data_IF_871767989886
#
_entry.id   IF_871767989886
#
_cell.length_a   1.000
_cell.length_b   1.000
_cell.length_c   1.000
_cell.angle_alpha   90.00
_cell.angle_beta   90.00
_cell.angle_gamma   90.00
#
_symmetry.space_group_name_H-M   'P 1'
#
loop_
_entity.id
_entity.type
_entity.pdbx_description
1 polymer ?
#
# COMPACT_ATOMS: atom_id res chain seq x y z
N UNK A 1 -18.11 25.66 -0.10
CA UNK A 1 -17.39 24.52 0.38
C UNK A 1 -17.15 24.71 1.96
N UNK A 2 -18.01 23.44 2.43
CA UNK A 2 -17.49 23.66 3.91
C UNK A 2 -16.20 23.12 4.35
N UNK A 3 -15.30 23.79 5.41
CA UNK A 3 -14.14 23.43 5.73
C UNK A 3 -13.72 21.78 6.09
N UNK A 4 -14.89 21.38 6.18
CA UNK A 4 -14.56 20.44 7.03
C UNK A 4 -14.46 19.16 5.54
N UNK A 5 -15.02 19.72 4.78
CA UNK A 5 -14.71 18.62 3.22
C UNK A 5 -13.59 18.68 2.66
N UNK A 6 -12.55 20.15 2.46
CA UNK A 6 -11.38 20.46 2.27
C UNK A 6 -10.52 19.67 3.46
N UNK A 7 -10.35 19.80 4.42
CA UNK A 7 -9.75 18.77 5.37
C UNK A 7 -10.19 17.04 5.33
N UNK A 8 -11.06 17.15 5.13
CA UNK A 8 -11.28 14.94 4.70
C UNK A 8 -10.09 14.83 3.26
N UNK A 9 -10.82 16.00 1.98
CA UNK A 9 -10.08 15.43 1.33
C UNK A 9 -8.43 15.60 1.08
N UNK A 10 -7.80 16.97 1.86
CA UNK A 10 -6.60 16.70 2.16
C UNK A 10 -6.14 16.22 3.01
N UNK A 11 -6.60 15.18 3.84
CA UNK A 11 -5.85 14.17 4.44
C UNK A 11 -6.20 13.14 3.15
N UNK A 12 -7.12 12.57 3.02
CA UNK A 12 -7.23 11.34 1.88
C UNK A 12 -6.34 11.47 0.98
N UNK A 13 -6.05 12.80 0.32
CA UNK A 13 -5.06 12.84 -0.34
C UNK A 13 -3.36 12.55 -0.34
N UNK A 14 -3.25 12.90 0.91
CA UNK A 14 -1.96 13.45 1.73
C UNK A 14 -1.82 11.74 2.30
N UNK A 15 -2.81 10.69 2.52
CA UNK A 15 -2.58 9.37 3.21
C UNK A 15 -2.29 8.72 1.72
N UNK A 16 -3.55 9.17 0.82
CA UNK A 16 -2.54 7.83 -0.62
C UNK A 16 -1.57 8.35 -1.24
N UNK A 17 -0.84 9.92 -1.46
CA UNK A 17 0.68 9.42 -1.36
C UNK A 17 1.28 8.78 -0.42
N UNK A 18 1.22 9.06 0.65
CA UNK A 18 2.41 8.47 1.27
C UNK A 18 2.21 7.72 1.26
N UNK A 19 1.27 6.34 1.58
CA UNK A 19 1.17 5.25 1.07
C UNK A 19 1.54 4.75 -0.56
N UNK A 20 1.33 5.15 -1.27
CA UNK A 20 1.67 5.12 -3.01
C UNK A 20 2.83 5.44 -2.87
N UNK A 21 3.04 6.53 -2.90
CA UNK A 21 4.55 6.53 -3.24
C UNK A 21 5.26 6.39 -1.98
N UNK A 22 5.13 5.74 -0.65
CA UNK A 22 6.30 5.52 -0.16
C UNK A 22 6.34 3.75 -0.39
N UNK A 23 6.16 3.02 -0.98
CA UNK A 23 5.59 1.87 -1.51
C UNK A 23 6.56 2.05 -2.73
N UNK A 24 6.28 3.00 -3.73
CA UNK A 24 7.57 3.08 -5.26
C UNK A 24 8.82 3.34 -4.72
N UNK A 25 9.13 4.51 -3.33
CA UNK A 25 9.80 4.76 -2.89
C UNK A 25 11.07 3.56 -2.32
N UNK A 26 10.32 2.70 -1.75
CA UNK A 26 11.03 1.87 -0.79
C UNK A 26 11.04 0.69 -1.97
N UNK A 27 10.56 0.04 -2.97
CA UNK A 27 10.62 -0.85 -3.62
C UNK A 27 12.36 -0.57 -4.59
N UNK A 28 11.52 0.66 -5.33
CA UNK A 28 13.12 1.33 -6.40
C UNK A 28 14.18 1.91 -6.12
N UNK A 29 13.72 2.85 -5.16
CA UNK A 29 15.21 3.03 -4.54
C UNK A 29 15.88 2.88 -3.38
N UNK A 30 15.05 2.78 -2.34
CA UNK A 30 15.80 1.94 -1.18
C UNK A 30 16.51 0.30 -1.36
N UNK A 31 15.44 -0.28 -1.82
CA UNK A 31 15.83 -1.52 -2.18
C UNK A 31 16.44 -1.97 -3.13
N UNK A 32 16.56 -1.24 -3.81
CA UNK A 32 18.18 -0.92 -4.85
C UNK A 32 19.19 -0.87 -4.11
N UNK A 33 19.47 0.94 -3.64
CA UNK A 33 20.44 1.05 -2.87
C UNK A 33 20.93 -0.15 -2.08
N UNK A 34 20.26 -0.28 -1.25
CA UNK A 34 20.32 -1.66 -0.09
C UNK A 34 21.21 -2.85 -0.62
N UNK A 35 21.33 -2.94 -1.91
CA UNK A 35 21.72 -4.45 -2.77
C UNK A 35 23.22 -3.63 -2.72
N UNK A 36 23.83 -2.60 -2.48
CA UNK A 36 25.45 -2.69 -2.71
C UNK A 36 25.94 -2.20 -0.91
N UNK A 37 24.87 -2.63 -0.08
CA UNK A 37 25.75 -2.99 1.62
C UNK A 37 25.92 -4.02 1.66
N UNK A 38 26.68 -4.62 2.81
CA UNK A 38 27.27 -5.87 3.14
C UNK A 38 26.07 -6.45 3.59
N UNK A 39 26.06 -8.13 3.38
CA UNK A 39 24.50 -8.60 3.91
C UNK A 39 24.55 -8.64 5.35
N UNK A 40 25.34 -8.49 6.08
CA UNK A 40 24.93 -8.14 7.76
C UNK A 40 24.35 -6.24 8.19
N UNK A 41 24.53 -5.46 7.25
CA UNK A 41 24.26 -3.92 7.30
C UNK A 41 22.82 -3.91 6.38
N UNK A 42 22.45 -4.74 5.51
CA UNK A 42 21.51 -4.83 4.55
C UNK A 42 20.44 -5.57 5.38
N UNK A 43 20.86 -6.57 6.19
CA UNK A 43 19.72 -7.73 6.85
C UNK A 43 19.12 -6.46 7.57
N UNK A 44 20.01 -5.59 8.75
CA UNK A 44 19.58 -4.82 9.82
C UNK A 44 18.78 -3.65 9.61
N UNK A 45 19.26 -2.87 7.66
CA UNK A 45 18.72 -2.18 7.47
C UNK A 45 17.08 -2.37 7.28
N UNK A 46 16.62 -3.44 6.43
CA UNK A 46 15.84 -4.32 6.28
C UNK A 46 14.50 -4.25 7.29
N UNK A 47 15.48 -5.02 8.63
CA UNK A 47 14.44 -4.94 9.63
C UNK A 47 14.01 -3.64 10.12
N UNK A 48 14.73 -2.79 10.19
CA UNK A 48 14.83 -1.27 10.66
C UNK A 48 13.67 -0.83 10.11
N UNK A 49 14.09 -1.23 8.89
CA UNK A 49 12.87 -0.17 7.67
C UNK A 49 11.69 -0.76 7.38
N UNK A 50 11.46 -2.14 7.72
CA UNK A 50 10.02 -2.38 7.40
C UNK A 50 9.25 -2.31 8.75
N UNK A 51 9.70 -2.22 10.20
CA UNK A 51 9.23 -1.72 11.09
C UNK A 51 8.94 -0.70 11.44
N UNK A 52 9.62 0.37 10.58
CA UNK A 52 9.16 1.61 10.72
C UNK A 52 8.00 2.14 9.58
N UNK A 53 8.09 1.65 8.46
CA UNK A 53 7.78 1.84 7.07
C UNK A 53 6.19 0.80 7.15
N UNK A 54 6.33 -0.20 7.84
CA UNK A 54 4.75 -0.72 8.24
C UNK A 54 3.77 0.12 8.87
N UNK A 55 4.81 0.48 10.09
CA UNK A 55 3.76 1.81 11.10
C UNK A 55 3.01 2.39 10.27
N UNK A 56 3.99 3.51 9.46
CA UNK A 56 3.13 4.47 8.47
C UNK A 56 2.45 4.04 7.49
N UNK A 57 2.56 2.80 6.54
CA UNK A 57 1.60 2.15 5.88
C UNK A 57 0.48 2.24 6.64
N UNK A 58 0.09 1.33 7.57
CA UNK A 58 -1.20 1.25 8.75
C UNK A 58 -1.89 2.39 9.00
N UNK A 59 -1.38 3.11 9.00
CA UNK A 59 -1.52 4.41 9.85
C UNK A 59 -2.34 5.46 8.52
N UNK A 60 -2.06 5.02 7.04
CA UNK A 60 -2.32 5.77 5.94
C UNK A 60 -3.58 4.94 5.52
N UNK A 61 -3.49 3.43 5.84
CA UNK A 61 -5.04 2.83 5.54
C UNK A 61 -5.84 3.45 6.30
N UNK A 62 -5.76 3.22 7.54
CA UNK A 62 -6.90 3.63 9.03
C UNK A 62 -7.35 4.87 8.64
N UNK A 63 -6.90 5.97 8.20
CA UNK A 63 -7.28 7.48 7.69
C UNK A 63 -7.50 7.23 6.36
N UNK A 64 -7.06 6.99 5.60
CA UNK A 64 -7.71 6.20 4.04
C UNK A 64 -9.50 6.01 4.42
N UNK A 65 -9.54 4.63 5.37
CA UNK A 65 -10.48 4.14 5.22
C UNK A 65 -11.71 4.73 5.34
N UNK A 66 -11.64 5.92 6.73
CA UNK A 66 -12.12 6.65 7.54
C UNK A 66 -12.53 7.82 6.32
N UNK A 67 -11.44 8.38 5.89
CA UNK A 67 -11.64 9.97 5.01
C UNK A 67 -12.63 9.33 3.87
N UNK A 68 -12.33 8.12 3.23
CA UNK A 68 -13.17 7.45 1.95
C UNK A 68 -14.04 7.40 2.69
N UNK A 69 -15.02 6.58 3.28
CA UNK A 69 -16.31 6.63 3.82
C UNK A 69 -17.11 7.87 4.16
N UNK A 70 -15.92 8.65 5.12
CA UNK A 70 -16.97 10.13 5.00
C UNK A 70 -17.18 10.58 3.94
N UNK A 71 -16.05 10.59 2.71
CA UNK A 71 -16.52 10.94 1.61
C UNK A 71 -17.58 10.35 0.83
N UNK A 72 -17.76 8.91 1.19
CA UNK A 72 -18.81 8.23 0.00
C UNK A 72 -20.18 8.65 0.65
N UNK A 73 -19.97 8.55 2.13
CA UNK A 73 -21.48 9.08 3.04
C UNK A 73 -22.31 10.78 1.94
N UNK A 74 -21.20 11.35 2.36
CA UNK A 74 -21.82 12.93 2.01
C UNK A 74 -22.28 13.04 0.57
N UNK A 75 -21.26 12.28 -0.56
CA UNK A 75 -21.28 12.33 -2.12
C UNK A 75 -22.87 11.39 -1.81
N UNK A 76 -23.85 10.63 -1.04
CA UNK A 76 -24.53 9.43 -1.63
C UNK A 76 -23.95 8.27 -2.73
N UNK A 77 -22.16 8.65 -2.90
CA UNK A 77 -21.92 7.63 -3.71
C UNK A 77 -22.47 6.20 -3.97
N UNK A 78 -22.88 5.61 -2.69
CA UNK A 78 -22.59 4.38 -2.55
C UNK A 78 -24.47 3.43 -3.35
N UNK A 79 -25.39 4.72 -3.52
CA UNK A 79 -26.54 4.05 -3.64
C UNK A 79 -26.53 4.04 -5.37
N UNK A 80 -25.39 4.46 -5.82
CA UNK A 80 -25.68 4.51 -7.28
C UNK A 80 -24.34 3.77 -7.91
N UNK A 81 -23.76 2.89 -7.34
CA UNK A 81 -22.08 2.15 -7.70
C UNK A 81 -22.49 1.57 -9.28
N UNK A 82 -23.43 1.34 -9.79
CA UNK A 82 -23.68 0.36 -10.76
C UNK A 82 -24.75 0.98 -11.84
N UNK A 83 -25.05 2.92 -11.20
CA UNK A 83 -26.07 3.10 -12.10
C UNK A 83 -25.57 3.87 -13.03
N UNK A 84 -24.25 4.49 -13.13
CA UNK A 84 -23.43 5.37 -13.96
C UNK A 84 -21.79 5.32 -14.00
N UNK A 85 -21.23 5.68 -14.99
CA UNK A 85 -20.18 5.73 -15.40
C UNK A 85 -19.08 6.11 -14.18
N UNK A 86 -19.79 7.21 -13.34
CA UNK A 86 -19.37 7.36 -12.04
C UNK A 86 -19.33 6.37 -11.24
N UNK A 87 -20.56 5.61 -10.92
CA UNK A 87 -20.24 4.82 -10.16
C UNK A 87 -19.12 3.19 -10.37
N UNK A 88 -19.46 2.94 -11.48
CA UNK A 88 -18.82 1.74 -12.29
C UNK A 88 -17.20 2.47 -11.62
N UNK A 89 -16.48 3.52 -11.76
CA UNK A 89 -14.82 3.51 -11.39
C UNK A 89 -14.49 3.53 -10.41
N UNK A 90 -15.79 3.96 -9.21
CA UNK A 90 -15.37 4.40 -7.85
C UNK A 90 -15.84 3.13 -7.65
N UNK A 91 -16.70 1.80 -8.07
CA UNK A 91 -16.68 0.70 -7.37
C UNK A 91 -15.48 -0.41 -7.78
N UNK A 92 -14.57 -0.12 -8.93
CA UNK A 92 -13.41 -0.42 -9.56
C UNK A 92 -12.39 -0.21 -8.57
N UNK A 93 -12.38 1.48 -7.95
CA UNK A 93 -11.40 1.98 -7.62
C UNK A 93 -11.29 1.14 -5.85
N UNK A 94 -12.42 1.02 -5.40
CA UNK A 94 -13.03 0.37 -3.96
C UNK A 94 -12.31 -1.38 -3.90
N UNK A 95 -12.42 -1.80 -5.03
CA UNK A 95 -12.05 -3.38 -5.33
C UNK A 95 -10.81 -3.15 -5.10
N UNK A 96 -9.59 -2.23 -6.26
CA UNK A 96 -8.60 -2.02 -5.80
C UNK A 96 -8.06 -1.77 -4.66
N UNK A 97 -8.04 -0.93 -3.85
CA UNK A 97 -8.19 -0.29 -2.54
C UNK A 97 -8.40 -1.73 -1.61
N UNK A 98 -9.63 -2.23 -1.40
CA UNK A 98 -9.81 -3.74 -0.97
C UNK A 98 -8.40 -4.68 -1.16
N UNK A 99 -8.15 -4.97 -2.34
CA UNK A 99 -7.27 -5.92 -3.05
C UNK A 99 -5.72 -5.64 -2.22
N UNK A 100 -5.29 -4.13 -2.42
CA UNK A 100 -4.71 -3.55 -1.80
C UNK A 100 -4.23 -4.02 -0.13
N UNK A 101 -5.31 -3.96 0.64
CA UNK A 101 -5.63 -3.87 1.99
C UNK A 101 -5.19 -5.37 2.34
N UNK A 102 -5.77 -6.25 1.79
CA UNK A 102 -5.04 -7.68 1.56
C UNK A 102 -4.01 -7.68 1.54
N UNK A 103 -3.26 -7.45 0.48
CA UNK A 103 -2.00 -7.48 0.57
C UNK A 103 -1.22 -6.98 1.24
N UNK A 104 -1.31 -5.49 1.69
CA UNK A 104 -0.41 -5.10 3.51
C UNK A 104 -1.21 -6.60 4.44
N UNK A 105 -1.88 -6.71 4.22
CA UNK A 105 -2.44 -7.74 5.71
C UNK A 105 -1.78 -8.86 5.24
N UNK A 106 -1.58 -9.65 4.33
CA UNK A 106 -0.50 -10.59 4.09
C UNK A 106 0.72 -10.46 4.14
N UNK A 107 1.25 -9.32 3.57
CA UNK A 107 2.49 -8.81 4.03
C UNK A 107 3.13 -8.41 5.21
N UNK A 108 2.65 -8.16 5.87
CA UNK A 108 2.58 -7.53 7.48
C UNK A 108 2.41 -8.62 8.07
N UNK A 109 1.85 -9.74 7.94
CA UNK A 109 1.05 -10.40 9.29
C UNK A 109 1.63 -12.30 9.00
N UNK A 110 1.69 -12.37 7.73
CA UNK A 110 2.07 -13.81 7.10
C UNK A 110 3.51 -13.57 6.71
N UNK A 111 4.20 -12.81 5.85
CA UNK A 111 5.44 -13.07 5.10
C UNK A 111 6.10 -12.41 5.32
N UNK A 112 6.18 -11.08 6.85
CA UNK A 112 6.55 -10.29 7.90
C UNK A 112 7.20 -11.33 8.59
N UNK A 113 6.59 -11.97 9.42
CA UNK A 113 7.17 -13.03 10.33
C UNK A 113 7.94 -14.06 9.69
N UNK A 114 7.65 -14.58 8.74
CA UNK A 114 8.58 -15.57 8.28
C UNK A 114 9.68 -15.02 7.54
N UNK A 115 9.93 -13.66 7.39
CA UNK A 115 11.10 -12.85 7.03
C UNK A 115 12.31 -12.49 7.87
N UNK A 116 11.32 -12.53 9.30
CA UNK A 116 12.20 -12.14 10.13
C UNK A 116 12.40 -13.49 10.79
N UNK A 117 11.94 -14.49 11.02
CA UNK A 117 12.52 -15.72 11.21
C UNK A 117 14.17 -16.69 10.28
N UNK A 118 13.61 -16.40 9.08
CA UNK A 118 14.26 -16.95 8.60
C UNK A 118 15.72 -15.63 8.38
N UNK A 119 15.83 -15.04 9.09
CA UNK A 119 16.68 -13.79 8.68
C UNK A 119 16.96 -13.71 9.75
N UNK A 120 17.06 -14.45 11.09
CA UNK A 120 17.16 -14.48 12.51
C UNK A 120 18.07 -15.54 13.37
N UNK A 121 17.58 -17.08 12.34
CA UNK A 121 18.15 -18.11 12.31
C UNK A 121 19.38 -18.38 11.65
N UNK A 122 19.59 -19.94 12.12
CA UNK A 122 21.48 -20.09 10.91
C UNK A 122 21.11 -19.92 9.85
N UNK A 123 22.16 -19.76 8.97
CA UNK A 123 22.19 -19.18 8.05
C UNK A 123 22.20 -20.06 6.70
N UNK A 124 22.99 -21.08 7.01
CA UNK A 124 23.68 -22.38 6.33
C UNK A 124 22.23 -22.86 5.62
N UNK A 125 21.30 -23.30 6.26
CA UNK A 125 20.28 -24.52 5.60
C UNK A 125 19.32 -23.57 5.05
N UNK A 126 19.13 -22.43 5.31
CA UNK A 126 17.15 -21.49 4.91
C UNK A 126 17.24 -20.72 4.18
N UNK A 127 18.54 -20.61 2.82
CA UNK A 127 18.80 -19.79 1.97
C UNK A 127 17.46 -19.68 0.39
N UNK A 128 16.86 -20.91 0.40
CA UNK A 128 15.98 -21.42 -0.88
C UNK A 128 15.31 -20.59 0.12
N UNK A 129 14.71 -20.92 1.19
CA UNK A 129 13.57 -20.81 2.12
C UNK A 129 13.46 -19.00 2.14
N UNK A 130 14.42 -18.55 1.97
CA UNK A 130 14.77 -17.04 2.31
C UNK A 130 14.52 -16.63 0.93
N UNK A 131 14.90 -17.19 0.04
CA UNK A 131 14.97 -16.46 -1.71
C UNK A 131 13.29 -16.93 -1.85
N UNK A 132 12.84 -17.73 -1.73
CA UNK A 132 11.20 -18.39 -1.75
C UNK A 132 10.36 -16.94 -1.08
N UNK A 133 10.84 -16.32 -0.12
CA UNK A 133 10.16 -15.52 0.73
C UNK A 133 10.06 -14.02 0.31
N UNK A 134 11.50 -13.75 -0.18
CA UNK A 134 11.57 -12.10 -0.64
C UNK A 134 11.14 -13.02 -1.75
N UNK A 135 11.05 -13.44 -2.77
CA UNK A 135 10.17 -13.45 -4.30
C UNK A 135 8.89 -13.26 -4.13
N UNK A 136 8.48 -13.74 -3.02
CA UNK A 136 6.40 -13.00 -3.24
C UNK A 136 6.39 -11.85 -2.30
N UNK A 137 7.01 -11.18 -1.71
CA UNK A 137 7.02 -10.37 -0.77
C UNK A 137 7.20 -9.12 -2.15
N UNK A 138 8.50 -9.76 -3.06
CA UNK A 138 8.76 -8.85 -4.15
C UNK A 138 7.52 -8.56 -4.83
N UNK A 139 6.92 -9.43 -5.46
CA UNK A 139 5.78 -9.43 -6.70
C UNK A 139 4.60 -8.91 -5.77
N UNK A 140 4.47 -9.13 -4.52
CA UNK A 140 3.21 -8.59 -4.00
C UNK A 140 3.25 -6.65 -3.67
N UNK A 141 4.62 -6.39 -3.67
CA UNK A 141 5.16 -4.78 -3.59
C UNK A 141 4.77 -4.57 -4.84
N UNK A 142 5.23 -4.97 -6.16
CA UNK A 142 5.12 -4.64 -7.66
C UNK A 142 3.39 -4.93 -7.94
N UNK A 143 2.53 -5.54 -7.39
CA UNK A 143 1.38 -5.71 -7.58
C UNK A 143 0.48 -4.79 -6.85
N UNK A 144 1.12 -4.68 -5.86
CA UNK A 144 0.64 -3.56 -5.07
C UNK A 144 0.93 -1.94 -5.62
N UNK A 145 2.00 -1.66 -5.63
CA UNK A 145 2.54 -0.32 -6.66
C UNK A 145 1.47 -0.20 -7.80
N UNK A 146 1.60 -1.29 -8.95
CA UNK A 146 0.60 -1.28 -10.38
C UNK A 146 -0.32 -0.82 -9.62
N UNK A 147 -1.38 -1.76 -8.97
CA UNK A 147 -2.50 -1.13 -8.28
C UNK A 147 -3.09 0.16 -7.42
N UNK A 148 -1.67 0.82 -6.88
CA UNK A 148 -1.62 2.46 -6.50
C UNK A 148 -1.41 3.21 -7.74
N UNK A 149 -0.52 3.10 -8.41
CA UNK A 149 -0.70 3.29 -9.56
C UNK A 149 -2.25 3.82 -10.82
N UNK A 150 -2.78 2.52 -10.54
CA UNK A 150 -3.64 3.02 -11.69
C UNK A 150 -4.85 3.25 -10.94
N UNK A 151 -5.11 3.39 -9.37
CA UNK A 151 -6.21 3.85 -8.18
C UNK A 151 -5.62 5.47 -8.82
N UNK A 152 -4.73 6.38 -8.53
CA UNK A 152 -4.34 7.34 -9.07
C UNK A 152 -4.89 8.04 -10.35
N UNK A 153 -4.62 7.06 -11.39
CA UNK A 153 -5.60 7.30 -12.88
C UNK A 153 -6.87 7.67 -12.64
N UNK A 154 -7.98 6.72 -12.01
CA UNK A 154 -8.37 6.09 -11.98
C UNK A 154 -9.42 7.62 -11.14
N UNK A 155 -8.65 8.41 -10.02
CA UNK A 155 -9.00 9.46 -9.29
C UNK A 155 -9.45 10.30 -10.11
N UNK A 156 -8.41 10.62 -11.21
CA UNK A 156 -8.67 11.49 -12.14
C UNK A 156 -9.28 11.41 -13.28
N UNK A 157 -9.81 10.10 -13.86
CA UNK A 157 -10.88 10.28 -14.25
C UNK A 157 -12.06 10.25 -13.68
N UNK A 158 -12.39 9.93 -12.29
CA UNK A 158 -13.70 10.35 -11.14
C UNK A 158 -13.92 11.86 -11.78
N UNK A 159 -12.58 12.22 -11.78
CA UNK A 159 -12.83 14.06 -11.51
C UNK A 159 -13.57 14.58 -12.73
N UNK A 160 -13.36 13.44 -14.16
CA UNK A 160 -13.89 13.83 -15.67
C UNK A 160 -14.89 13.43 -15.44
N UNK A 161 -15.61 12.11 -15.25
CA UNK A 161 -17.07 11.53 -15.14
C UNK A 161 -17.75 12.13 -13.87
N UNK A 162 -17.64 13.12 -13.24
CA UNK A 162 -18.55 13.55 -12.16
C UNK A 162 -19.04 14.68 -12.69
#
# INVERSE_FOLDING_TARGET
MNIFHVINDWIHITMAVIWIGGIHYHFVILGSSARELEMAARKTLTLAVFKRFTRIVWASIILLVISGTLKGIYLHAFYGLFASTYGWVLGIKLILVAAMIVIAILFTFVYGPQLKSLLGGDSSGNAEALAGVQKKLNLMVKINMTFGFTILLLVVILAMVR
#
